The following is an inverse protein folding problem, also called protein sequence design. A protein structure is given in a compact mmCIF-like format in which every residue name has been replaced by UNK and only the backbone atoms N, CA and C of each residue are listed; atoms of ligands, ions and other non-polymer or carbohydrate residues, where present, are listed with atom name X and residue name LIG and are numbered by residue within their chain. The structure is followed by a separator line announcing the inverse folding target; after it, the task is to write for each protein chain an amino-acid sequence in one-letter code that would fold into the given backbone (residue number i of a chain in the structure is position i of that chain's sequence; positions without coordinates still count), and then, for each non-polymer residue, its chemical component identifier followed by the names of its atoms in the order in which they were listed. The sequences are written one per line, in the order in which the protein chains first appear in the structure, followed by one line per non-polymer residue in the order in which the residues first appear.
data_IF_100485882976
#
_entry.id   IF_100485882976
#
_cell.length_a   1.000
_cell.length_b   1.000
_cell.length_c   1.000
_cell.angle_alpha   90.00
_cell.angle_beta   90.00
_cell.angle_gamma   90.00
#
_symmetry.space_group_name_H-M   'P 1'
#
loop_
_entity.id
_entity.type
_entity.pdbx_description
1 polymer ?
#
# COMPACT_ATOMS: atom_id res chain seq x y z
N UNK A 1 -5.45 15.39 25.52
CA UNK A 1 -5.34 15.87 23.92
C UNK A 1 -6.31 15.43 23.42
N UNK A 2 -7.37 16.45 22.86
CA UNK A 2 -8.63 16.07 22.01
C UNK A 2 -8.53 16.42 20.94
N UNK A 3 -8.23 15.71 20.14
CA UNK A 3 -9.10 16.04 18.66
C UNK A 3 -9.87 15.89 18.04
N UNK A 4 -10.28 17.14 17.07
CA UNK A 4 -12.21 16.94 16.71
C UNK A 4 -11.32 17.07 15.23
N UNK A 5 -12.34 15.92 14.48
CA UNK A 5 -12.10 15.80 13.23
C UNK A 5 -13.56 16.00 12.61
N UNK A 6 -13.32 17.09 11.18
CA UNK A 6 -14.90 17.05 10.36
C UNK A 6 -15.03 16.17 9.57
N UNK A 7 -15.97 15.08 9.68
CA UNK A 7 -16.64 14.01 8.83
C UNK A 7 -17.18 14.35 7.57
N UNK A 8 -16.84 13.98 6.44
CA UNK A 8 -18.00 14.02 5.17
C UNK A 8 -19.29 13.56 5.24
N UNK A 9 -19.61 14.44 5.43
CA UNK A 9 -21.00 13.35 4.86
C UNK A 9 -21.48 12.64 3.68
N UNK A 10 -21.88 11.33 4.44
CA UNK A 10 -22.22 10.20 3.58
C UNK A 10 -22.99 10.87 2.79
N UNK A 11 -23.80 11.00 1.51
CA UNK A 11 -24.62 10.66 1.42
C UNK A 11 -26.38 9.12 1.66
N UNK A 12 -26.51 9.73 2.33
CA UNK A 12 -27.78 8.93 3.23
C UNK A 12 -28.28 8.07 2.10
N UNK A 13 -28.15 6.91 1.95
CA UNK A 13 -29.43 6.11 1.21
C UNK A 13 -30.52 6.10 1.77
N UNK A 14 -31.40 7.00 1.11
CA UNK A 14 -32.91 6.78 1.68
C UNK A 14 -33.62 5.86 2.04
N UNK A 15 -34.00 6.06 3.26
CA UNK A 15 -35.07 4.96 4.18
C UNK A 15 -34.10 4.29 5.01
N UNK A 16 -33.04 4.55 5.71
CA UNK A 16 -32.43 3.66 6.38
C UNK A 16 -31.54 4.32 8.17
N UNK A 17 -31.73 5.12 8.40
CA UNK A 17 -31.78 6.26 9.73
C UNK A 17 -32.80 6.50 10.36
N UNK A 18 -33.33 5.29 11.05
CA UNK A 18 -33.90 5.87 12.90
C UNK A 18 -32.91 6.46 13.86
N UNK A 19 -32.70 7.59 13.44
CA UNK A 19 -32.20 8.29 14.80
C UNK A 19 -32.68 8.16 16.24
N UNK A 20 -32.15 7.52 17.16
CA UNK A 20 -33.02 7.24 18.31
C UNK A 20 -32.86 8.60 18.80
N UNK A 21 -32.37 9.89 19.31
CA UNK A 21 -31.88 11.13 19.70
C UNK A 21 -32.08 12.11 18.70
N UNK A 22 -32.70 12.96 19.29
CA UNK A 22 -32.90 14.04 18.01
C UNK A 22 -32.03 14.93 17.73
N UNK A 23 -32.14 15.76 16.57
CA UNK A 23 -30.98 16.41 16.34
C UNK A 23 -29.80 17.05 17.00
N UNK A 24 -29.18 16.60 17.86
CA UNK A 24 -28.33 17.40 18.15
C UNK A 24 -27.13 17.59 16.89
N UNK A 25 -27.22 18.34 16.28
CA UNK A 25 -26.36 18.75 14.82
C UNK A 25 -24.37 18.41 15.37
N UNK A 26 -24.60 19.18 16.88
CA UNK A 26 -23.05 19.14 16.92
C UNK A 26 -22.28 17.71 16.91
N UNK A 27 -22.97 16.53 17.04
CA UNK A 27 -22.23 15.46 17.55
C UNK A 27 -21.83 14.74 16.07
N UNK A 28 -23.15 14.64 15.01
CA UNK A 28 -23.40 14.40 13.63
C UNK A 28 -22.20 14.21 12.31
N UNK A 29 -21.73 15.47 12.56
CA UNK A 29 -20.51 15.75 11.95
C UNK A 29 -19.11 16.19 12.08
N UNK A 30 -18.82 15.91 13.14
CA UNK A 30 -17.41 15.55 13.92
C UNK A 30 -17.13 13.98 14.47
N UNK A 31 -16.27 13.69 14.27
CA UNK A 31 -14.84 12.58 15.08
C UNK A 31 -14.20 12.82 16.05
N UNK A 32 -14.38 12.67 17.32
CA UNK A 32 -13.41 12.86 18.37
C UNK A 32 -12.58 11.81 18.71
N UNK A 33 -11.33 12.18 18.74
CA UNK A 33 -10.48 11.42 19.49
C UNK A 33 -9.62 11.69 20.46
N UNK A 34 -9.58 10.93 21.88
CA UNK A 34 -8.67 11.19 22.40
C UNK A 34 -7.65 10.83 22.91
N UNK A 35 -6.18 11.42 22.99
CA UNK A 35 -4.89 10.98 23.23
C UNK A 35 -3.73 11.38 24.61
N UNK A 36 -3.43 10.65 24.92
CA UNK A 36 -2.69 10.91 26.22
C UNK A 36 -0.95 11.00 25.31
N UNK A 37 -0.39 11.87 25.94
CA UNK A 37 0.87 11.82 25.42
C UNK A 37 1.85 12.74 26.36
N UNK A 38 3.38 12.56 26.48
CA UNK A 38 4.00 13.02 26.78
C UNK A 38 4.97 13.71 26.06
N UNK A 39 4.43 14.01 24.54
CA UNK A 39 4.78 14.82 23.52
C UNK A 39 4.43 16.40 24.09
N UNK A 40 5.79 17.25 23.59
CA UNK A 40 4.85 18.76 23.70
C UNK A 40 5.03 19.18 22.10
N UNK A 41 3.67 18.63 21.17
CA UNK A 41 3.19 18.75 19.71
C UNK A 41 1.60 19.13 20.01
N UNK A 42 1.91 20.33 18.48
CA UNK A 42 0.35 20.58 18.32
C UNK A 42 -1.03 19.51 18.41
N UNK A 43 -1.68 19.31 18.58
CA UNK A 43 -3.14 18.16 18.20
C UNK A 43 -3.20 17.20 16.81
N UNK A 44 -2.49 18.56 16.00
CA UNK A 44 -2.86 17.92 14.04
C UNK A 44 -1.50 16.76 14.26
N UNK A 45 -0.34 17.65 14.98
CA UNK A 45 0.82 16.59 14.71
C UNK A 45 0.69 14.88 15.54
N UNK A 46 0.48 14.88 16.32
CA UNK A 46 0.00 13.93 17.44
C UNK A 46 -1.05 13.05 16.62
N UNK A 47 -1.66 13.65 16.43
CA UNK A 47 -3.11 13.01 15.53
C UNK A 47 -2.23 12.09 14.05
N UNK A 48 -1.04 13.14 13.82
CA UNK A 48 -0.63 12.83 12.08
C UNK A 48 0.17 11.82 12.79
N UNK A 49 1.39 11.51 13.92
CA UNK A 49 2.05 10.59 14.23
C UNK A 49 1.19 9.34 14.69
N UNK A 50 0.02 9.49 15.30
CA UNK A 50 -0.49 8.03 15.92
C UNK A 50 -1.32 7.51 14.66
N UNK A 51 -1.68 8.32 13.57
CA UNK A 51 -2.23 7.43 12.11
C UNK A 51 -1.23 7.05 11.73
N UNK A 52 0.09 7.49 11.44
CA UNK A 52 1.46 6.21 10.97
C UNK A 52 1.55 4.64 11.79
N UNK A 53 0.94 4.51 13.00
CA UNK A 53 0.74 3.39 13.58
C UNK A 53 -0.13 2.50 12.92
N UNK A 54 -1.24 2.97 12.51
CA UNK A 54 -2.09 2.51 11.36
C UNK A 54 -1.67 1.97 10.10
N UNK A 55 -0.23 2.58 9.47
CA UNK A 55 0.37 2.70 8.34
C UNK A 55 1.57 0.95 8.87
N UNK A 56 1.65 1.11 9.73
CA UNK A 56 2.69 0.37 10.01
C UNK A 56 1.96 -1.17 10.30
N UNK A 57 1.09 -1.23 10.99
CA UNK A 57 0.09 -2.73 11.20
C UNK A 57 -0.32 -2.79 9.72
N UNK A 58 -0.54 -2.34 9.11
CA UNK A 58 -1.11 -2.31 7.64
C UNK A 58 0.16 -3.27 7.16
N UNK A 59 1.35 -2.89 7.11
CA UNK A 59 2.40 -3.01 6.23
C UNK A 59 2.55 -4.40 7.27
N UNK A 60 2.64 -5.03 8.91
CA UNK A 60 2.75 -6.18 9.37
C UNK A 60 1.87 -7.26 8.39
N UNK A 61 0.91 -6.82 8.21
CA UNK A 61 -0.30 -7.51 8.24
C UNK A 61 0.09 -7.91 6.26
N UNK A 62 0.22 -7.27 5.62
CA UNK A 62 1.11 -7.39 4.13
C UNK A 62 1.96 -8.60 4.23
N UNK A 63 3.42 -8.46 5.26
CA UNK A 63 4.18 -9.47 5.38
C UNK A 63 4.04 -10.33 5.42
N UNK A 64 2.93 -10.19 6.35
CA UNK A 64 2.52 -11.96 6.87
C UNK A 64 1.33 -12.34 5.57
N UNK A 65 0.42 -11.93 5.46
CA UNK A 65 -0.29 -12.42 4.28
C UNK A 65 0.13 -12.61 3.09
N UNK A 66 0.90 -11.73 2.25
CA UNK A 66 1.17 -11.56 1.13
C UNK A 66 2.93 -12.29 0.82
N UNK A 67 3.18 -12.19 1.87
CA UNK A 67 4.86 -12.59 1.73
C UNK A 67 5.25 -13.72 2.78
N UNK A 68 4.27 -14.20 3.75
CA UNK A 68 4.62 -15.31 4.31
C UNK A 68 5.32 -15.05 5.66
N UNK A 69 5.26 -14.03 5.81
CA UNK A 69 6.72 -13.53 7.41
C UNK A 69 6.43 -14.62 8.58
N UNK A 70 5.24 -15.06 8.71
CA UNK A 70 4.88 -15.91 10.29
C UNK A 70 4.68 -17.09 9.70
N UNK A 71 5.45 -17.85 8.76
CA UNK A 71 4.86 -19.31 7.55
C UNK A 71 6.19 -19.61 7.64
N UNK A 72 7.41 -19.34 8.63
CA UNK A 72 8.46 -20.44 7.85
C UNK A 72 8.14 -21.45 8.97
N UNK A 73 8.12 -22.69 8.15
CA UNK A 73 8.19 -24.45 8.95
C UNK A 73 9.96 -24.71 8.68
N UNK A 74 10.79 -23.94 9.54
CA UNK A 74 12.08 -24.28 9.36
C UNK A 74 12.57 -24.49 10.56
N UNK A 75 13.07 -25.34 10.89
CA UNK A 75 13.80 -25.73 12.28
C UNK A 75 15.09 -25.78 12.90
N UNK A 76 15.53 -24.98 11.88
CA UNK A 76 17.19 -24.33 12.25
C UNK A 76 16.89 -22.95 12.27
N UNK A 77 17.41 -22.19 13.35
CA UNK A 77 17.06 -20.45 13.50
C UNK A 77 18.06 -19.77 12.59
N UNK A 78 19.27 -20.67 11.94
CA UNK A 78 19.52 -19.05 11.23
C UNK A 78 19.09 -19.61 9.60
N UNK A 79 18.50 -20.62 9.43
CA UNK A 79 17.65 -20.40 8.61
C UNK A 79 16.63 -19.97 8.16
N UNK A 80 16.09 -19.94 9.10
CA UNK A 80 14.91 -18.90 9.14
C UNK A 80 15.28 -17.53 9.39
N UNK A 81 15.84 -17.15 9.97
CA UNK A 81 16.77 -15.48 9.90
C UNK A 81 17.19 -15.49 8.44
N UNK A 82 17.70 -16.50 7.37
CA UNK A 82 17.88 -16.17 5.66
C UNK A 82 16.87 -16.14 5.33
N UNK A 83 15.69 -17.13 5.62
CA UNK A 83 14.15 -16.84 5.02
C UNK A 83 13.49 -15.36 5.43
N UNK A 84 13.46 -15.06 6.62
CA UNK A 84 13.19 -13.61 6.87
C UNK A 84 13.82 -12.48 6.29
N UNK A 85 15.23 -12.44 5.90
CA UNK A 85 15.59 -11.31 5.57
C UNK A 85 15.49 -11.61 3.51
N UNK A 86 15.26 -12.79 2.99
CA UNK A 86 14.65 -12.79 1.85
C UNK A 86 13.45 -11.86 1.41
N UNK A 87 12.58 -12.30 2.71
CA UNK A 87 10.93 -11.95 2.35
C UNK A 87 11.11 -10.32 2.99
N UNK A 88 12.09 -9.99 3.38
CA UNK A 88 12.22 -8.52 4.02
C UNK A 88 13.11 -7.69 2.55
N UNK A 89 13.82 -8.27 1.67
CA UNK A 89 14.64 -7.86 -0.21
C UNK A 89 13.26 -7.77 -0.49
N UNK A 90 12.41 -8.83 -0.69
CA UNK A 90 10.82 -9.22 -1.33
C UNK A 90 10.16 -7.88 -1.61
N UNK A 91 10.12 -7.72 -0.11
CA UNK A 91 9.42 -6.74 0.47
C UNK A 91 9.50 -5.15 -0.17
N UNK A 92 10.97 -5.24 0.04
CA UNK A 92 11.55 -4.08 -0.61
C UNK A 92 11.58 -2.84 -1.67
N UNK A 93 12.06 -4.82 -2.53
CA UNK A 93 12.02 -4.43 -3.85
C UNK A 93 10.24 -4.46 -4.54
N UNK A 94 9.33 -4.60 -3.82
CA UNK A 94 8.50 -4.24 -4.21
C UNK A 94 7.51 -3.20 -3.70
N UNK A 95 7.81 -2.66 -2.64
CA UNK A 95 7.99 -0.84 -2.36
C UNK A 95 8.55 -0.21 -3.23
N UNK A 96 9.93 -0.35 -3.89
CA UNK A 96 10.35 0.46 -4.60
C UNK A 96 9.47 0.00 -5.96
N UNK A 97 9.27 -0.90 -6.31
CA UNK A 97 8.34 -0.74 -7.80
C UNK A 97 7.14 -0.04 -7.25
N UNK A 98 6.51 0.00 -6.58
CA UNK A 98 5.20 0.46 -6.78
C UNK A 98 5.53 1.94 -6.41
N UNK A 99 6.59 2.43 -5.70
CA UNK A 99 6.96 4.16 -5.64
C UNK A 99 7.14 4.91 -6.79
N UNK A 100 7.90 3.85 -7.50
CA UNK A 100 8.86 4.46 -8.81
C UNK A 100 8.20 3.83 -10.00
N UNK A 101 8.12 2.98 -10.75
CA UNK A 101 7.33 2.16 -11.23
C UNK A 101 5.46 2.13 -11.63
N UNK A 102 5.15 1.94 -10.75
CA UNK A 102 3.89 2.27 -10.71
C UNK A 102 2.82 3.45 -9.83
N UNK A 103 3.79 4.80 -9.66
CA UNK A 103 3.40 5.67 -9.51
C UNK A 103 1.87 5.98 -8.65
N UNK A 104 1.28 4.84 -8.29
CA UNK A 104 -0.32 5.14 -7.88
C UNK A 104 0.02 6.00 -6.64
N UNK A 105 -0.97 6.72 -6.59
CA UNK A 105 -1.46 7.36 -5.37
C UNK A 105 -1.98 6.59 -3.61
N UNK A 106 -2.59 5.67 -3.78
CA UNK A 106 -3.06 4.35 -3.17
C UNK A 106 -1.89 3.31 -3.36
N UNK A 107 -1.15 2.88 -1.96
CA UNK A 107 -0.44 1.55 -1.98
C UNK A 107 -1.58 0.37 -2.11
N UNK A 108 -1.33 -0.51 -3.27
CA UNK A 108 -2.39 -1.33 -3.14
C UNK A 108 -1.59 -2.64 -2.54
N UNK A 109 -2.50 -3.85 -2.37
CA UNK A 109 -1.95 -4.92 -1.63
C UNK A 109 -1.29 -6.22 -2.98
N UNK A 110 -0.18 -6.90 -2.71
CA UNK A 110 0.30 -7.76 -3.46
C UNK A 110 -0.77 -8.66 -4.25
N UNK A 111 -1.51 -8.72 -3.63
CA UNK A 111 -2.89 -9.83 -4.20
C UNK A 111 -3.36 -8.73 -5.08
N UNK A 112 -3.31 -7.99 -4.90
CA UNK A 112 -3.96 -6.80 -6.23
C UNK A 112 -2.97 -6.70 -7.63
N UNK A 113 -1.53 -6.74 -7.03
CA UNK A 113 -0.91 -6.34 -7.69
C UNK A 113 -0.54 -7.89 -8.90
N UNK A 114 -0.47 -8.78 -8.11
CA UNK A 114 -0.42 -10.14 -9.00
C UNK A 114 -1.37 -9.86 -10.29
N UNK A 115 -2.53 -9.73 -9.63
CA UNK A 115 -3.25 -9.86 -11.08
C UNK A 115 -3.28 -8.74 -12.01
N UNK A 116 -3.17 -7.81 -11.80
CA UNK A 116 -3.17 -6.59 -12.61
C UNK A 116 -1.77 -6.55 -13.14
N UNK A 117 -0.50 -7.02 -12.81
CA UNK A 117 0.81 -6.71 -13.82
C UNK A 117 1.52 -8.10 -13.95
N UNK A 118 1.53 -8.78 -13.10
CA UNK A 118 2.17 -10.17 -13.12
C UNK A 118 1.98 -11.38 -13.75
N UNK A 119 0.26 -12.00 -13.55
CA UNK A 119 -0.94 -12.59 -13.54
C UNK A 119 -1.23 -12.35 -15.09
N UNK A 120 -0.42 -12.01 -15.95
CA UNK A 120 -0.84 -11.64 -17.44
C UNK A 120 -0.04 -12.74 -18.22
N UNK A 121 -1.12 -13.24 -19.26
CA UNK A 121 -0.83 -14.51 -20.11
C UNK A 121 -0.29 -13.34 -21.06
N UNK A 122 0.96 -14.53 -21.77
CA UNK A 122 2.13 -14.30 -22.44
C UNK A 122 2.34 -15.92 -23.19
N UNK A 123 2.94 -15.35 -24.15
CA UNK A 123 3.87 -16.49 -25.03
C UNK A 123 4.65 -16.03 -26.09
N UNK A 124 5.76 -17.04 -25.90
CA UNK A 124 6.77 -16.71 -27.37
C UNK A 124 6.62 -16.95 -28.35
N UNK A 125 7.41 -16.06 -29.71
CA UNK A 125 6.99 -16.18 -30.88
C UNK A 125 8.80 -16.21 -31.40
N UNK A 126 9.03 -16.89 -32.90
CA UNK A 126 10.13 -16.88 -32.93
C UNK A 126 10.07 -15.59 -34.32
N UNK A 127 10.20 -14.59 -34.70
CA UNK A 127 10.15 -13.82 -35.81
C UNK A 127 11.41 -13.16 -36.05
N UNK A 128 11.55 -13.65 -37.57
CA UNK A 128 12.79 -13.80 -38.22
C UNK A 128 14.42 -13.77 -37.16
N UNK A 129 14.03 -14.72 -36.46
CA UNK A 129 15.65 -15.45 -35.50
C UNK A 129 15.61 -14.63 -34.27
N UNK A 130 14.93 -13.83 -33.91
CA UNK A 130 14.27 -12.93 -32.78
C UNK A 130 13.55 -13.46 -31.59
N UNK A 131 13.39 -13.72 -30.68
CA UNK A 131 12.80 -14.31 -29.48
C UNK A 131 11.69 -13.22 -29.20
N UNK A 132 10.41 -13.24 -29.80
CA UNK A 132 9.27 -12.20 -29.33
C UNK A 132 8.33 -12.51 -28.31
N UNK A 133 8.62 -11.81 -27.59
CA UNK A 133 7.42 -12.04 -26.01
C UNK A 133 5.94 -11.47 -26.12
N UNK A 134 4.75 -12.20 -26.77
CA UNK A 134 3.59 -11.75 -26.88
C UNK A 134 2.98 -11.79 -25.98
N UNK A 135 2.24 -10.45 -24.90
CA UNK A 135 1.90 -10.11 -23.68
C UNK A 135 0.02 -9.65 -24.29
N UNK A 136 -0.67 -10.77 -23.37
CA UNK A 136 -2.33 -10.40 -23.73
C UNK A 136 -2.99 -9.38 -22.89
N UNK A 137 -2.84 -8.69 -23.41
CA UNK A 137 -3.05 -6.84 -22.59
C UNK A 137 -4.54 -6.64 -23.49
N UNK A 138 -5.70 -6.13 -22.30
CA UNK A 138 -6.78 -5.52 -23.08
C UNK A 138 -6.77 -4.40 -23.41
N UNK A 139 -6.91 -4.06 -24.63
CA UNK A 139 -6.90 -2.74 -25.61
C UNK A 139 -6.89 -1.68 -24.98
N UNK A 140 -7.90 -1.17 -23.42
CA UNK A 140 -7.77 0.12 -22.83
C UNK A 140 -6.94 -0.14 -21.54
N UNK A 141 -5.84 -1.25 -21.11
CA UNK A 141 -4.64 -0.91 -20.59
C UNK A 141 -3.63 -1.13 -21.35
N UNK A 142 -3.53 -0.75 -23.03
CA UNK A 142 -2.17 -0.81 -23.26
C UNK A 142 -1.62 0.05 -22.66
N UNK A 143 -2.04 1.08 -23.25
CA UNK A 143 -1.21 3.02 -23.02
C UNK A 143 -0.20 2.04 -21.35
N UNK A 144 -1.63 2.44 -20.46
CA UNK A 144 -0.85 2.03 -19.24
C UNK A 144 0.47 1.45 -19.09
N UNK A 145 0.36 -0.19 -19.31
CA UNK A 145 1.53 -1.07 -19.32
C UNK A 145 2.20 -1.21 -20.39
N UNK A 146 2.33 -0.15 -21.62
CA UNK A 146 3.52 0.13 -22.32
C UNK A 146 4.67 1.33 -20.97
N UNK A 147 3.54 2.32 -20.70
CA UNK A 147 4.13 3.33 -19.67
C UNK A 147 4.87 2.97 -18.50
N UNK A 148 4.86 1.54 -18.42
CA UNK A 148 5.43 1.15 -16.96
C UNK A 148 6.69 0.33 -17.87
N UNK A 149 6.80 0.21 -19.05
CA UNK A 149 8.72 -0.10 -19.65
C UNK A 149 9.40 0.97 -20.33
N UNK A 150 8.95 2.01 -20.24
CA UNK A 150 9.67 3.39 -20.53
C UNK A 150 9.84 4.38 -19.47
N UNK A 151 9.87 3.51 -18.22
CA UNK A 151 9.99 4.13 -16.88
C UNK A 151 11.54 4.66 -16.98
N UNK A 152 12.21 5.48 -16.73
CA UNK A 152 13.67 5.94 -16.50
C UNK A 152 13.90 6.03 -14.76
N UNK A 153 14.54 5.11 -14.23
CA UNK A 153 14.63 5.13 -12.73
C UNK A 153 15.43 5.98 -12.58
N UNK A 154 15.81 7.42 -12.36
CA UNK A 154 16.57 8.24 -11.70
C UNK A 154 16.39 7.96 -10.55
N UNK A 155 17.06 7.31 -9.62
CA UNK A 155 17.35 7.07 -8.17
C UNK A 155 18.09 8.63 -7.93
N UNK A 156 17.48 9.76 -7.06
CA UNK A 156 18.44 10.74 -6.67
C UNK A 156 19.21 9.84 -5.98
N UNK A 157 20.43 9.22 -5.89
CA UNK A 157 21.53 9.43 -5.41
C UNK A 157 21.88 9.66 -4.55
N UNK A 158 21.75 11.07 -3.64
CA UNK A 158 22.18 11.42 -2.55
C UNK A 158 22.89 11.09 -1.90
N UNK A 159 24.63 10.56 -2.49
CA UNK A 159 25.37 10.04 -1.51
C UNK A 159 25.64 11.46 -0.59
N UNK A 160 25.09 11.07 0.65
CA UNK A 160 25.80 11.71 1.74
C UNK A 160 27.63 11.72 1.81
N UNK A 161 27.80 13.32 1.37
CA UNK A 161 29.17 13.48 1.70
C UNK A 161 29.89 12.98 2.91
N UNK A 162 30.93 11.99 3.14
CA UNK A 162 31.26 11.38 4.16
C UNK A 162 32.37 12.42 4.66
#
# INVERSE_FOLDING_TARGET
MIVRQKIKERPQAAGKTLSLFPDDEIHRNYRYSAYFTSLELSCAEVWRLYRGRGDAENRIKELKYDFGFDSFNLKDFYATEAALTFVMLAYNLMSIFRMFVLQEKTQRTLTTLRYRVFAIGAYFTKIKGRLVLNIAIHKKRRHWFNGLWDYDINFPVEVPNA
#
